data_IF_238730327357
#
_entry.id   IF_238730327357
#
_cell.length_a   1.000
_cell.length_b   1.000
_cell.length_c   1.000
_cell.angle_alpha   90.00
_cell.angle_beta   90.00
_cell.angle_gamma   90.00
#
_symmetry.space_group_name_H-M   'P 1'
#
loop_
_entity.id
_entity.type
_entity.pdbx_description
1 polymer ?
#
# COMPACT_ATOMS: atom_id res chain seq x y z
N UNK A 1 -0.60 -28.59 -47.07
CA UNK A 1 -0.41 -28.51 -45.88
C UNK A 1 -1.31 -28.08 -45.10
N UNK A 2 -2.29 -29.09 -44.27
CA UNK A 2 -2.90 -28.22 -43.41
C UNK A 2 -2.54 -27.59 -42.09
N UNK A 3 -3.19 -26.70 -42.19
CA UNK A 3 -2.37 -25.36 -40.88
C UNK A 3 -3.76 -26.42 -39.66
N UNK A 4 -2.47 -26.48 -38.41
CA UNK A 4 -2.79 -26.70 -37.36
C UNK A 4 -3.89 -25.73 -36.32
N UNK A 5 -5.06 -25.91 -36.89
CA UNK A 5 -5.79 -25.28 -35.73
C UNK A 5 -5.78 -25.10 -34.36
N UNK A 6 -4.97 -24.66 -33.64
CA UNK A 6 -4.96 -24.60 -32.51
C UNK A 6 -5.72 -24.42 -31.55
N UNK A 7 -6.75 -25.66 -31.31
CA UNK A 7 -7.83 -25.70 -30.40
C UNK A 7 -6.69 -25.07 -29.03
N UNK A 8 -7.62 -23.42 -29.10
CA UNK A 8 -7.55 -23.02 -27.33
C UNK A 8 -9.07 -23.98 -26.49
N UNK A 9 -8.49 -24.29 -25.84
CA UNK A 9 -9.33 -24.61 -24.50
C UNK A 9 -10.14 -23.65 -23.91
N UNK A 10 -10.97 -23.36 -24.38
CA UNK A 10 -11.63 -21.88 -23.50
C UNK A 10 -11.70 -23.16 -22.49
N UNK A 11 -11.13 -22.83 -21.00
CA UNK A 11 -11.66 -22.97 -19.65
C UNK A 11 -13.09 -22.01 -19.28
N UNK A 12 -13.83 -22.70 -19.31
CA UNK A 12 -15.40 -21.76 -19.00
C UNK A 12 -15.01 -21.36 -17.51
N UNK A 13 -15.05 -20.12 -17.24
CA UNK A 13 -14.81 -19.36 -15.89
C UNK A 13 -16.32 -20.01 -14.94
N UNK A 14 -15.72 -20.94 -13.57
CA UNK A 14 -16.60 -21.44 -13.12
C UNK A 14 -17.30 -20.56 -11.98
N UNK A 15 -18.88 -20.73 -11.92
CA UNK A 15 -19.24 -20.27 -10.46
C UNK A 15 -18.66 -20.12 -9.78
N UNK A 16 -17.58 -20.49 -9.00
CA UNK A 16 -16.54 -20.97 -7.96
C UNK A 16 -15.60 -20.01 -7.94
N UNK A 17 -15.18 -19.91 -9.20
CA UNK A 17 -13.95 -18.37 -10.13
C UNK A 17 -14.56 -17.46 -9.44
N UNK A 18 -15.64 -17.37 -9.71
CA UNK A 18 -16.55 -15.98 -9.29
C UNK A 18 -16.89 -15.51 -8.45
N UNK A 19 -17.34 -16.58 -7.53
CA UNK A 19 -17.73 -16.59 -6.00
C UNK A 19 -16.38 -16.59 -5.46
N UNK A 20 -14.82 -16.98 -5.82
CA UNK A 20 -13.54 -16.85 -4.88
C UNK A 20 -13.25 -15.07 -5.20
N UNK A 21 -13.23 -14.53 -6.47
CA UNK A 21 -12.28 -12.97 -6.89
C UNK A 21 -13.72 -12.35 -5.96
N UNK A 22 -15.01 -12.58 -6.13
CA UNK A 22 -16.08 -11.83 -4.85
C UNK A 22 -15.55 -11.73 -3.81
N UNK A 23 -15.50 -12.86 -3.16
CA UNK A 23 -14.67 -13.18 -1.64
C UNK A 23 -13.36 -12.29 -1.34
N UNK A 24 -12.87 -11.86 -2.31
CA UNK A 24 -11.13 -11.27 -1.99
C UNK A 24 -11.80 -9.75 -1.67
N UNK A 25 -13.21 -9.41 -1.82
CA UNK A 25 -13.42 -8.01 -1.65
C UNK A 25 -13.51 -8.11 0.55
N UNK A 26 -13.60 -8.85 0.52
CA UNK A 26 -13.22 -9.40 2.37
C UNK A 26 -11.94 -9.45 2.57
N UNK A 27 -11.67 -8.45 3.90
CA UNK A 27 -10.43 -8.62 4.28
C UNK A 27 -10.43 -10.27 4.62
N UNK A 28 -10.90 -10.98 5.82
CA UNK A 28 -11.09 -12.58 5.85
C UNK A 28 -10.80 -13.36 5.07
N UNK A 29 -11.48 -13.35 3.73
CA UNK A 29 -11.14 -13.96 2.77
C UNK A 29 -9.70 -14.34 1.87
N UNK A 30 -9.19 -12.81 2.01
CA UNK A 30 -7.93 -12.38 1.82
C UNK A 30 -6.84 -12.92 2.38
N UNK A 31 -6.89 -13.30 4.08
CA UNK A 31 -5.96 -13.45 5.17
C UNK A 31 -6.12 -15.21 4.63
N UNK A 32 -7.48 -15.73 4.58
CA UNK A 32 -7.35 -17.28 4.56
C UNK A 32 -7.02 -18.02 3.65
N UNK A 33 -6.80 -17.04 2.27
CA UNK A 33 -6.72 -17.63 0.71
C UNK A 33 -5.11 -17.09 0.75
N UNK A 34 -4.94 -16.29 1.17
CA UNK A 34 -3.69 -15.51 1.04
C UNK A 34 -3.79 -14.85 -0.41
N UNK A 35 -4.43 -14.67 -0.98
CA UNK A 35 -4.94 -14.29 -2.42
C UNK A 35 -5.39 -12.92 -2.30
N UNK A 36 -4.87 -11.87 -3.80
CA UNK A 36 -5.85 -10.33 -3.31
C UNK A 36 -6.12 -10.67 -5.22
N UNK A 37 -6.97 -9.39 -5.57
CA UNK A 37 -7.41 -8.78 -6.91
C UNK A 37 -6.67 -7.39 -7.19
N UNK A 38 -6.36 -7.17 -8.31
CA UNK A 38 -5.72 -6.32 -9.36
C UNK A 38 -6.48 -6.46 -10.43
N UNK A 39 -7.08 -5.18 -10.72
CA UNK A 39 -7.65 -4.75 -11.81
C UNK A 39 -6.85 -4.10 -12.77
N UNK A 40 -7.35 -3.91 -14.17
CA UNK A 40 -7.03 -2.86 -15.14
C UNK A 40 -5.39 -3.07 -16.09
N UNK A 41 -5.36 -3.03 -16.95
CA UNK A 41 -4.30 -3.22 -17.81
C UNK A 41 -2.85 -3.35 -17.43
N UNK A 42 -2.78 -1.73 -17.57
CA UNK A 42 -1.31 -1.25 -16.80
C UNK A 42 -0.90 -1.81 -15.34
N UNK A 43 -1.56 -2.03 -14.40
CA UNK A 43 -1.40 -2.88 -13.36
C UNK A 43 -1.10 -4.45 -13.85
N UNK A 44 -2.28 -5.12 -14.41
CA UNK A 44 -1.41 -6.58 -14.61
C UNK A 44 -0.49 -6.32 -15.33
N UNK A 45 -0.25 -5.98 -16.50
CA UNK A 45 0.93 -5.68 -17.22
C UNK A 45 2.50 -5.75 -16.20
N UNK A 46 2.32 -5.14 -15.49
CA UNK A 46 3.14 -4.68 -14.29
C UNK A 46 3.21 -5.99 -13.40
N UNK A 47 2.01 -6.52 -13.06
CA UNK A 47 2.20 -8.13 -12.40
C UNK A 47 2.94 -8.80 -12.83
N UNK A 48 2.28 -9.63 -14.67
CA UNK A 48 3.49 -9.89 -15.29
C UNK A 48 4.20 -10.06 -15.32
N UNK A 49 5.11 -8.69 -15.22
CA UNK A 49 6.60 -8.63 -15.36
C UNK A 49 7.24 -8.38 -14.12
N UNK A 50 6.44 -8.80 -12.67
CA UNK A 50 7.11 -8.64 -11.65
C UNK A 50 7.54 -9.72 -11.11
N UNK A 51 8.12 -10.52 -9.59
CA UNK A 51 8.19 -11.63 -8.94
C UNK A 51 7.28 -12.38 -8.35
N UNK A 52 5.75 -11.35 -8.54
CA UNK A 52 4.41 -11.99 -7.97
C UNK A 52 4.03 -13.24 -8.52
N UNK A 53 3.33 -14.08 -7.44
CA UNK A 53 2.96 -15.63 -8.21
C UNK A 53 1.35 -15.10 -8.55
N UNK A 54 0.94 -15.50 -9.56
CA UNK A 54 -0.13 -15.16 -10.53
C UNK A 54 -0.76 -16.49 -10.03
N UNK A 55 -2.32 -16.10 -9.85
CA UNK A 55 -2.76 -17.72 -9.83
C UNK A 55 -4.03 -17.75 -11.06
N UNK A 56 -4.04 -16.16 -11.38
CA UNK A 56 -5.16 -16.47 -12.40
C UNK A 56 -5.07 -15.06 -12.93
N UNK A 57 -5.74 -15.00 -14.49
CA UNK A 57 -5.77 -13.41 -15.17
C UNK A 57 -7.34 -14.05 -15.96
N UNK A 58 -8.32 -12.84 -15.93
CA UNK A 58 -9.17 -12.87 -16.83
C UNK A 58 -9.11 -11.84 -17.49
N UNK A 59 -9.32 -12.31 -19.03
CA UNK A 59 -9.54 -10.72 -19.81
C UNK A 59 -10.49 -11.03 -20.20
N UNK A 60 -11.26 -10.11 -20.93
CA UNK A 60 -12.54 -9.89 -22.44
C UNK A 60 -11.58 -9.16 -23.81
N UNK A 61 -11.77 -9.51 -24.54
CA UNK A 61 -11.01 -8.86 -25.90
C UNK A 61 -9.48 -9.21 -25.99
N UNK A 62 -8.73 -8.49 -26.37
CA UNK A 62 -6.86 -9.27 -26.45
C UNK A 62 -6.57 -9.52 -25.41
N UNK A 63 -5.99 -10.98 -25.63
CA UNK A 63 -5.63 -11.97 -24.45
C UNK A 63 -4.69 -11.41 -24.01
N UNK A 64 -4.09 -11.38 -22.64
CA UNK A 64 -2.72 -11.55 -22.50
C UNK A 64 -1.84 -12.79 -22.41
N UNK A 65 -0.85 -12.40 -22.50
CA UNK A 65 0.08 -13.27 -22.93
C UNK A 65 0.76 -13.74 -21.85
N UNK A 66 -0.16 -14.40 -21.00
CA UNK A 66 0.61 -15.50 -19.53
C UNK A 66 -0.05 -16.67 -19.52
N UNK A 67 0.81 -17.77 -19.24
CA UNK A 67 0.07 -18.80 -19.04
C UNK A 67 -1.30 -19.22 -17.68
N UNK A 68 -1.82 -17.89 -17.21
CA UNK A 68 -2.65 -18.40 -16.34
C UNK A 68 -3.85 -17.32 -16.88
N UNK A 69 -3.98 -16.99 -18.43
CA UNK A 69 -4.75 -15.74 -18.94
C UNK A 69 -6.04 -17.44 -19.11
N UNK A 70 -7.11 -16.74 -19.27
CA UNK A 70 -8.08 -17.19 -19.40
C UNK A 70 -9.30 -15.99 -19.96
N UNK A 71 -9.94 -16.37 -21.10
CA UNK A 71 -11.09 -15.52 -21.80
C UNK A 71 -11.89 -15.49 -21.24
N UNK A 72 -12.38 -14.49 -20.95
CA UNK A 72 -14.06 -14.11 -20.23
C UNK A 72 -15.01 -13.68 -21.35
N UNK A 73 -16.19 -13.84 -20.92
CA UNK A 73 -17.24 -12.56 -21.39
C UNK A 73 -17.16 -11.12 -20.70
N UNK A 74 -18.10 -10.28 -21.07
CA UNK A 74 -18.26 -9.25 -20.55
C UNK A 74 -19.18 -9.18 -19.19
N UNK A 75 -20.06 -9.74 -19.89
CA UNK A 75 -20.87 -10.22 -18.60
C UNK A 75 -20.07 -10.88 -17.35
N UNK A 76 -19.73 -12.31 -17.87
CA UNK A 76 -18.49 -13.13 -16.19
C UNK A 76 -17.43 -11.66 -15.97
N UNK A 77 -17.02 -10.92 -16.72
CA UNK A 77 -16.18 -10.00 -16.00
C UNK A 77 -17.13 -8.68 -15.07
N UNK A 78 -17.84 -8.48 -15.68
CA UNK A 78 -19.14 -7.64 -14.82
C UNK A 78 -19.69 -7.96 -13.18
N UNK A 79 -19.57 -9.80 -13.44
CA UNK A 79 -19.98 -10.40 -12.40
C UNK A 79 -18.67 -10.83 -11.14
N UNK A 80 -17.85 -10.72 -12.03
CA UNK A 80 -16.06 -11.17 -11.38
C UNK A 80 -15.79 -9.46 -10.44
N UNK A 81 -15.73 -8.49 -11.35
CA UNK A 81 -15.50 -6.92 -10.75
C UNK A 81 -15.23 -6.34 -9.87
N UNK A 82 -14.83 -6.23 -8.97
CA UNK A 82 -14.80 -5.68 -7.78
C UNK A 82 -14.72 -3.90 -7.60
N UNK A 83 -14.60 -3.82 -9.11
CA UNK A 83 -14.72 -2.13 -9.29
C UNK A 83 -16.25 -1.46 -9.66
N UNK A 84 -16.77 -0.31 -9.67
CA UNK A 84 -18.18 0.01 -9.63
C UNK A 84 -18.13 0.06 -11.37
N UNK A 85 -17.02 0.54 -12.07
CA UNK A 85 -16.74 0.35 -13.25
C UNK A 85 -15.58 -1.11 -13.25
N UNK A 86 -16.13 -2.62 -14.15
CA UNK A 86 -15.43 -3.14 -14.63
C UNK A 86 -14.31 -2.60 -15.72
N UNK A 87 -12.91 -3.21 -15.72
CA UNK A 87 -12.13 -3.41 -16.38
C UNK A 87 -12.00 -4.12 -17.44
N UNK A 88 -11.43 -4.19 -18.54
CA UNK A 88 -11.23 -5.61 -19.55
C UNK A 88 -10.13 -6.66 -18.65
N UNK A 89 -9.95 -6.64 -17.95
CA UNK A 89 -8.69 -7.33 -17.05
C UNK A 89 -8.38 -7.44 -15.88
N UNK A 90 -8.52 -8.83 -15.23
CA UNK A 90 -8.44 -8.74 -13.72
C UNK A 90 -7.45 -9.79 -13.48
N UNK A 91 -7.11 -9.72 -12.77
CA UNK A 91 -5.38 -10.88 -11.74
C UNK A 91 -6.08 -11.12 -10.26
N UNK A 92 -5.78 -12.35 -10.55
CA UNK A 92 -5.99 -13.06 -8.84
C UNK A 92 -4.37 -13.28 -8.51
N UNK A 93 -3.91 -12.90 -7.38
CA UNK A 93 -2.57 -12.79 -7.38
C UNK A 93 -2.10 -13.31 -6.10
N UNK A 94 -1.39 -13.73 -5.21
CA UNK A 94 -1.01 -14.41 -3.99
C UNK A 94 -0.38 -13.24 -3.25
N UNK A 95 -0.97 -12.97 -1.86
CA UNK A 95 -0.22 -12.11 -1.56
C UNK A 95 1.38 -11.99 -0.58
N UNK A 96 2.27 -11.65 -1.12
CA UNK A 96 3.45 -11.56 -1.25
C UNK A 96 3.58 -11.67 1.03
N UNK A 97 4.61 -11.78 1.23
CA UNK A 97 5.33 -12.71 2.93
C UNK A 97 6.39 -11.69 2.79
N UNK A 98 6.37 -10.70 3.19
CA UNK A 98 8.07 -9.70 3.40
C UNK A 98 7.91 -10.38 5.11
N UNK A 99 9.10 -10.69 5.23
CA UNK A 99 9.79 -10.74 6.82
C UNK A 99 10.63 -9.14 6.65
N UNK A 100 10.27 -8.45 7.71
CA UNK A 100 10.61 -7.05 8.70
C UNK A 100 12.15 -7.36 9.24
N UNK A 101 13.29 -6.72 8.96
CA UNK A 101 14.77 -6.81 8.87
C UNK A 101 14.54 -5.40 9.73
N UNK A 102 14.58 -5.65 11.15
CA UNK A 102 14.92 -4.25 11.77
C UNK A 102 16.07 -3.37 11.48
N UNK A 103 17.69 -3.92 11.11
CA UNK A 103 18.11 -3.27 10.94
C UNK A 103 18.36 -2.27 9.78
N UNK A 104 17.01 -2.43 8.91
CA UNK A 104 17.04 -1.49 8.23
C UNK A 104 16.45 0.05 8.12
N UNK A 105 16.18 -0.17 9.78
CA UNK A 105 16.03 1.69 10.10
C UNK A 105 16.80 2.32 10.10
N UNK A 106 18.62 1.61 10.73
CA UNK A 106 19.23 2.40 10.56
C UNK A 106 20.51 3.05 9.11
N UNK A 107 19.60 1.90 8.07
CA UNK A 107 20.31 2.23 6.75
C UNK A 107 19.52 2.79 5.90
N UNK A 108 18.05 2.34 6.15
CA UNK A 108 17.23 3.46 5.34
C UNK A 108 16.08 4.00 6.15
N UNK A 109 14.99 5.07 5.48
CA UNK A 109 13.93 5.57 5.46
C UNK A 109 13.39 4.98 5.85
N UNK A 110 12.08 5.53 6.66
CA UNK A 110 11.04 4.15 6.55
C UNK A 110 9.77 4.91 6.91
N UNK A 111 8.17 4.48 6.30
CA UNK A 111 7.65 5.06 6.82
C UNK A 111 6.42 4.07 7.90
N UNK A 112 6.28 4.72 9.21
CA UNK A 112 5.24 3.80 9.92
C UNK A 112 3.77 4.70 10.45
N UNK A 113 2.88 3.81 9.97
CA UNK A 113 1.25 4.43 9.82
C UNK A 113 0.59 3.45 11.39
N UNK A 114 0.23 4.75 12.16
CA UNK A 114 0.03 3.99 13.31
C UNK A 114 -2.28 4.39 13.55
N UNK A 115 -2.82 3.16 13.04
CA UNK A 115 -3.98 3.26 12.51
C UNK A 115 -4.33 3.91 11.97
N UNK A 116 -3.62 4.47 10.61
CA UNK A 116 -3.94 5.08 9.56
C UNK A 116 -5.61 3.91 8.58
N UNK A 117 -6.61 4.16 8.95
CA UNK A 117 -7.94 3.75 8.28
C UNK A 117 -8.55 3.83 6.82
N UNK A 118 -8.28 4.76 6.64
CA UNK A 118 -8.79 5.31 5.23
C UNK A 118 -8.21 4.27 4.04
N UNK A 119 -8.74 3.77 3.11
CA UNK A 119 -8.32 3.01 2.23
C UNK A 119 -7.29 3.64 1.03
N UNK A 120 -8.14 4.95 0.96
CA UNK A 120 -7.49 6.32 -0.08
C UNK A 120 -6.10 6.42 0.69
N UNK A 121 -6.08 6.91 1.75
CA UNK A 121 -4.92 7.55 2.62
C UNK A 121 -3.99 6.63 2.29
N UNK A 122 -3.94 5.21 2.61
CA UNK A 122 -3.14 4.26 2.37
C UNK A 122 -3.01 3.73 1.08
N UNK A 123 -3.76 3.91 -0.38
CA UNK A 123 -2.86 3.94 -1.63
C UNK A 123 -2.36 4.82 -1.76
N UNK A 124 -2.48 6.39 -1.25
CA UNK A 124 -1.65 7.72 -1.82
C UNK A 124 -0.41 7.12 -0.93
N UNK A 125 -0.27 7.12 0.48
CA UNK A 125 0.67 6.81 1.46
C UNK A 125 2.08 5.87 0.40
N UNK A 126 1.28 4.77 -0.12
CA UNK A 126 2.17 3.86 -0.39
C UNK A 126 2.82 4.33 -1.90
N UNK A 127 2.35 5.14 -2.87
CA UNK A 127 2.24 6.01 -3.59
C UNK A 127 3.47 6.87 -3.34
N UNK A 128 3.10 7.80 -2.78
CA UNK A 128 4.51 8.37 -1.84
C UNK A 128 5.54 7.64 -1.54
N UNK A 129 5.61 6.51 -0.75
CA UNK A 129 6.59 6.15 -0.65
C UNK A 129 7.68 5.60 -1.67
N UNK A 130 6.82 4.89 -2.76
CA UNK A 130 7.40 4.66 -4.27
C UNK A 130 8.36 5.93 -4.79
N UNK A 131 7.35 6.80 -4.83
CA UNK A 131 7.93 8.17 -5.42
C UNK A 131 9.30 8.80 -4.94
N UNK A 132 9.18 8.45 -3.42
CA UNK A 132 10.00 9.06 -2.73
C UNK A 132 11.17 8.03 -2.53
N UNK A 133 11.63 7.23 -2.94
CA UNK A 133 12.20 5.97 -2.55
C UNK A 133 12.64 5.26 -0.94
N UNK A 134 11.05 4.86 -0.70
CA UNK A 134 10.65 4.34 0.32
C UNK A 134 10.26 3.47 0.23
N UNK A 135 11.10 2.22 0.46
CA UNK A 135 10.95 0.73 0.17
C UNK A 135 9.73 0.11 0.88
N UNK A 136 9.96 0.43 2.70
CA UNK A 136 9.45 -0.55 3.19
C UNK A 136 8.67 0.79 4.45
N UNK A 137 7.04 -0.05 4.25
CA UNK A 137 6.30 0.60 5.51
C UNK A 137 5.69 -0.16 6.40
N UNK A 138 5.81 0.22 7.56
CA UNK A 138 5.66 -0.46 8.74
C UNK A 138 3.79 0.17 9.64
N UNK A 139 2.87 -0.87 9.01
CA UNK A 139 1.82 -0.88 9.81
C UNK A 139 1.32 -1.33 11.34
N UNK A 140 0.40 -0.64 11.95
CA UNK A 140 -0.32 -1.09 13.35
C UNK A 140 -1.37 -2.24 12.62
N UNK A 141 -1.69 -3.43 13.32
CA UNK A 141 -2.96 -4.22 13.45
C UNK A 141 -3.86 -3.45 12.40
N UNK A 142 -4.57 -2.31 12.89
CA UNK A 142 -5.98 -1.53 13.16
C UNK A 142 -5.74 -1.14 11.44
N UNK A 143 -4.25 -0.46 11.06
CA UNK A 143 -4.01 0.05 9.64
C UNK A 143 -5.12 -0.62 8.85
N UNK A 144 -5.46 -0.10 7.85
CA UNK A 144 -6.46 -0.54 7.01
C UNK A 144 -5.23 -1.49 5.91
N UNK A 145 -6.20 -2.75 5.45
CA UNK A 145 -5.57 -3.66 4.81
C UNK A 145 -4.71 -3.08 3.58
N UNK A 146 -3.58 -3.13 3.18
CA UNK A 146 -3.25 -2.56 2.08
C UNK A 146 -3.24 -3.32 0.39
N UNK A 147 -3.63 -4.82 0.97
CA UNK A 147 -4.28 -5.84 -0.20
C UNK A 147 -6.15 -5.06 -0.30
N UNK A 148 -6.60 -4.35 0.43
CA UNK A 148 -7.80 -4.44 0.01
C UNK A 148 -8.00 -3.95 -1.28
N UNK A 149 -8.98 -3.82 -2.58
CA UNK A 149 -9.77 -3.76 -4.00
C UNK A 149 -9.08 -2.11 -3.90
N UNK A 150 -10.05 -1.57 -3.11
CA UNK A 150 -9.48 -0.46 -3.08
C UNK A 150 -7.89 0.59 -2.91
N UNK A 151 -7.47 -0.01 -1.87
CA UNK A 151 -5.98 0.46 -1.42
C UNK A 151 -4.94 -0.12 -2.49
N UNK A 152 -5.25 -1.42 -3.18
CA UNK A 152 -4.39 -1.42 -4.34
C UNK A 152 -4.67 -0.91 -5.70
N UNK A 153 -5.84 -0.32 -6.28
CA UNK A 153 -6.28 0.41 -7.35
C UNK A 153 -5.65 1.39 -6.70
N UNK A 154 -6.06 2.17 -6.00
CA UNK A 154 -5.41 3.97 -5.45
C UNK A 154 -3.77 3.74 -5.44
N UNK A 155 -2.87 2.82 -5.07
CA UNK A 155 -1.84 2.14 -5.18
C UNK A 155 -1.14 2.68 -6.77
N UNK A 156 -1.89 2.58 -7.82
CA UNK A 156 -1.60 3.04 -9.19
C UNK A 156 -0.23 1.98 -9.42
N UNK A 157 0.30 1.13 -8.63
CA UNK A 157 1.09 -0.08 -8.94
C UNK A 157 2.15 0.01 -8.04
N UNK A 158 2.32 1.16 -7.18
CA UNK A 158 3.02 0.98 -6.09
C UNK A 158 3.51 -0.18 -5.14
N UNK A 159 2.42 -0.78 -5.14
CA UNK A 159 2.30 -1.91 -4.55
C UNK A 159 3.17 -3.37 -4.67
N UNK A 160 3.71 -2.72 -5.58
CA UNK A 160 4.50 -4.11 -6.46
C UNK A 160 6.20 -3.29 -5.92
N UNK A 161 6.07 -2.70 -5.65
CA UNK A 161 7.80 -1.71 -5.38
C UNK A 161 7.94 -1.77 -3.80
N UNK A 162 6.71 -1.28 -2.79
CA UNK A 162 6.82 -1.27 -1.84
C UNK A 162 6.64 -2.18 -0.67
N UNK A 163 7.12 -2.81 0.29
CA UNK A 163 6.92 -3.87 0.76
C UNK A 163 6.05 -3.03 2.13
N UNK A 164 4.87 -3.93 2.32
CA UNK A 164 3.89 -2.91 3.78
C UNK A 164 4.18 -4.45 4.80
N UNK A 165 4.08 -4.05 5.95
CA UNK A 165 4.17 -4.74 6.88
C UNK A 165 3.72 -4.49 7.96
N UNK A 166 2.52 -5.33 8.29
CA UNK A 166 1.79 -5.30 9.47
C UNK A 166 2.71 -5.88 10.35
N UNK A 167 2.60 -5.00 11.81
CA UNK A 167 3.26 -5.59 13.17
C UNK A 167 2.87 -4.74 14.04
N UNK A 168 3.11 -5.31 15.41
CA UNK A 168 2.95 -4.45 17.19
C UNK A 168 3.95 -3.22 16.61
N UNK A 169 3.23 -2.91 16.42
CA UNK A 169 3.94 -1.07 16.31
C UNK A 169 4.73 -0.54 17.17
N UNK A 170 4.16 -0.96 18.65
CA UNK A 170 4.40 -0.52 19.50
C UNK A 170 6.02 -0.75 20.05
N UNK A 171 6.15 -2.40 19.90
CA UNK A 171 7.03 -3.44 20.04
C UNK A 171 7.89 -2.97 19.11
N UNK A 172 8.01 -2.59 18.04
CA UNK A 172 9.03 -1.93 16.96
C UNK A 172 9.82 -1.29 17.31
N UNK A 173 8.54 -0.22 17.44
CA UNK A 173 8.67 1.34 18.00
C UNK A 173 9.82 1.87 18.98
N UNK A 174 9.61 0.57 20.35
CA UNK A 174 10.29 0.03 21.52
C UNK A 174 11.36 -0.03 21.07
N UNK A 175 11.42 -1.21 20.25
CA UNK A 175 13.04 -1.83 20.09
C UNK A 175 13.76 -0.42 19.00
N UNK A 176 13.35 -0.27 18.16
CA UNK A 176 13.99 0.87 17.13
C UNK A 176 14.62 2.33 18.11
N UNK A 177 13.95 2.72 19.06
CA UNK A 177 14.01 3.47 20.36
C UNK A 177 15.34 2.91 20.96
N UNK A 178 15.41 1.65 21.34
CA UNK A 178 16.60 1.03 22.18
C UNK A 178 17.52 1.14 21.74
N UNK A 179 17.67 0.67 20.06
CA UNK A 179 18.73 0.42 19.15
C UNK A 179 18.98 2.56 18.91
N UNK A 180 18.87 3.30 19.60
CA UNK A 180 18.97 4.74 18.89
C UNK A 180 18.30 5.31 17.79
N UNK A 181 17.39 4.56 17.18
CA UNK A 181 17.19 4.79 15.96
C UNK A 181 16.09 6.02 15.91
N UNK A 182 16.47 7.06 15.39
CA UNK A 182 15.82 8.11 15.30
C UNK A 182 14.08 7.74 14.43
N UNK A 183 13.17 8.27 15.85
CA UNK A 183 11.70 8.28 15.41
C UNK A 183 11.23 9.35 15.02
N UNK A 184 11.18 10.07 13.83
CA UNK A 184 10.05 11.20 14.10
C UNK A 184 8.72 11.17 13.65
N UNK A 185 7.73 11.80 14.95
CA UNK A 185 6.28 11.26 15.00
C UNK A 185 5.96 12.74 14.16
N UNK A 186 4.94 13.25 13.97
CA UNK A 186 4.33 14.20 12.81
C UNK A 186 3.17 14.50 13.67
N UNK A 187 3.14 15.76 14.43
CA UNK A 187 2.04 16.15 15.24
C UNK A 187 1.70 17.67 14.97
N UNK A 188 0.62 18.36 15.77
CA UNK A 188 0.20 19.74 15.66
C UNK A 188 0.78 20.70 16.06
N UNK A 189 2.25 19.98 17.03
CA UNK A 189 2.89 20.74 18.04
C UNK A 189 3.88 20.67 17.71
N UNK A 190 5.02 20.94 18.01
CA UNK A 190 6.95 19.91 17.92
C UNK A 190 8.05 20.94 16.98
N UNK A 191 9.04 20.51 16.50
CA UNK A 191 9.80 20.87 16.04
C UNK A 191 9.17 21.29 14.70
N UNK A 192 9.56 22.97 14.14
CA UNK A 192 8.87 22.91 12.33
C UNK A 192 10.07 22.20 11.13
N UNK A 193 9.40 21.48 10.91
CA UNK A 193 9.92 20.27 9.67
C UNK A 193 10.93 21.25 8.80
N UNK A 194 10.69 22.31 8.43
CA UNK A 194 11.47 23.32 7.44
C UNK A 194 12.53 23.76 8.13
N UNK A 195 13.07 24.01 9.21
CA UNK A 195 14.16 23.93 10.06
C UNK A 195 14.95 23.00 10.83
N UNK A 196 13.77 21.80 11.04
CA UNK A 196 14.37 20.39 11.94
C UNK A 196 16.00 19.97 11.37
N UNK A 197 16.40 19.52 12.53
CA UNK A 197 17.81 18.61 11.48
C UNK A 197 17.29 17.65 11.05
N UNK A 198 17.10 16.81 9.99
CA UNK A 198 16.53 16.03 9.64
C UNK A 198 17.74 14.78 9.28
N UNK A 199 17.48 13.28 9.11
CA UNK A 199 18.48 12.56 9.11
C UNK A 199 18.31 11.82 7.74
N UNK A 200 18.91 10.45 6.97
CA UNK A 200 18.74 9.89 5.42
C UNK A 200 18.13 8.43 6.09
N UNK A 201 18.34 8.36 7.39
CA UNK A 201 18.00 7.18 7.70
C UNK A 201 16.77 7.11 9.09
N UNK A 202 16.09 6.27 9.37
CA UNK A 202 14.89 6.29 10.44
C UNK A 202 13.57 5.77 9.98
N UNK A 203 12.60 6.45 11.14
CA UNK A 203 11.61 6.07 11.06
C UNK A 203 10.49 7.39 10.99
N UNK A 204 9.77 7.53 9.98
CA UNK A 204 8.68 8.55 10.04
C UNK A 204 7.36 7.83 10.33
N UNK A 205 6.96 8.28 11.39
CA UNK A 205 5.54 8.23 12.25
C UNK A 205 4.31 9.05 11.94
N UNK A 206 3.50 8.77 11.23
CA UNK A 206 2.25 9.33 10.65
C UNK A 206 0.75 8.58 11.53
N UNK A 207 0.58 9.71 12.16
CA UNK A 207 -0.84 8.80 12.82
C UNK A 207 -2.28 8.83 12.39
N UNK A 208 -3.28 8.74 12.96
CA UNK A 208 -4.36 8.44 12.16
C UNK A 208 -5.21 9.48 12.23
N UNK A 209 -6.02 9.42 11.27
CA UNK A 209 -6.61 10.94 10.63
C UNK A 209 -7.28 11.34 11.59
N UNK A 210 -8.06 10.96 12.59
CA UNK A 210 -8.73 11.77 13.47
C UNK A 210 -8.36 11.83 15.46
N UNK A 211 -7.10 10.89 15.32
CA UNK A 211 -6.86 10.99 16.74
C UNK A 211 -4.96 11.36 16.65
N UNK A 212 -4.81 11.39 15.37
CA UNK A 212 -2.77 11.27 15.03
C UNK A 212 -2.34 10.05 16.18
N UNK A 213 -1.09 10.84 16.33
CA UNK A 213 -0.04 9.51 16.93
C UNK A 213 -0.42 9.20 18.35
N UNK A 214 -0.89 8.20 18.47
CA UNK A 214 -1.56 7.11 19.87
C UNK A 214 -0.25 7.31 20.62
N UNK A 215 -1.10 7.92 22.35
CA UNK A 215 0.27 8.14 22.85
C UNK A 215 1.13 6.72 22.99
N UNK A 216 0.52 5.38 23.46
CA UNK A 216 1.62 4.22 23.31
C UNK A 216 2.33 4.08 22.12
N UNK A 217 2.34 5.10 21.25
CA UNK A 217 3.14 5.25 19.93
C UNK A 217 4.37 6.56 20.54
N UNK A 218 3.31 7.58 20.76
CA UNK A 218 4.03 8.99 20.91
C UNK A 218 5.09 8.64 21.88
N UNK A 219 5.45 7.66 23.35
CA UNK A 219 6.52 7.90 23.69
C UNK A 219 7.87 7.65 23.40
N UNK A 220 7.60 6.60 22.18
CA UNK A 220 9.14 6.13 21.34
C UNK A 220 9.54 7.10 19.95
N UNK A 221 9.03 8.38 20.48
CA UNK A 221 9.20 9.32 19.27
C UNK A 221 10.28 10.00 19.93
N UNK A 222 11.24 10.26 19.14
CA UNK A 222 12.62 11.10 19.57
C UNK A 222 12.62 12.50 19.14
N UNK A 223 12.08 12.59 18.08
CA UNK A 223 11.59 13.99 17.65
C UNK A 223 10.52 14.12 16.83
N UNK A 224 9.51 15.47 17.42
CA UNK A 224 7.82 16.03 17.18
C UNK A 224 8.04 17.05 16.44
N UNK A 225 8.00 16.33 15.09
CA UNK A 225 8.12 17.14 14.08
C UNK A 225 6.37 18.29 13.68
N UNK A 226 6.52 19.43 13.22
CA UNK A 226 5.32 19.84 13.07
C UNK A 226 5.10 20.84 11.51
N UNK A 227 4.03 20.30 11.00
CA UNK A 227 4.33 21.53 9.43
C UNK A 227 2.98 22.63 9.75
N UNK A 228 3.64 23.85 9.70
CA UNK A 228 3.43 24.98 10.10
C UNK A 228 2.52 25.16 9.10
N UNK A 229 1.46 26.12 9.53
CA UNK A 229 0.07 26.72 8.74
C UNK A 229 0.81 28.17 8.25
N UNK A 230 0.46 28.73 7.06
CA UNK A 230 0.64 30.09 6.66
C UNK A 230 -0.47 30.78 6.54
N UNK A 231 -0.49 31.95 7.01
CA UNK A 231 0.78 32.23 8.01
C UNK A 231 0.27 31.90 9.63
N UNK A 232 1.38 31.86 9.92
CA UNK A 232 1.72 30.55 11.61
C UNK A 232 0.33 31.31 12.31
N UNK A 233 -0.26 32.42 12.38
CA UNK A 233 -1.41 33.47 12.87
C UNK A 233 -2.81 33.15 12.57
N UNK A 234 -2.60 31.99 11.39
CA UNK A 234 -4.49 31.70 10.68
C UNK A 234 -4.97 30.82 11.64
N UNK A 235 -6.31 31.58 12.02
CA UNK A 235 -7.38 29.98 12.50
C UNK A 235 -7.89 29.64 11.22
N UNK A 236 -7.98 28.59 11.00
CA UNK A 236 -7.89 27.49 9.78
C UNK A 236 -8.63 26.14 10.15
N UNK A 237 -8.18 25.18 9.18
CA UNK A 237 -8.40 23.84 9.23
C UNK A 237 -7.30 23.47 10.64
N UNK A 238 -7.48 22.32 11.32
CA UNK A 238 -7.17 22.33 12.68
C UNK A 238 -5.77 21.12 12.33
N UNK A 239 -5.75 20.25 10.84
CA UNK A 239 -4.88 19.63 10.70
C UNK A 239 -5.06 19.11 9.17
N UNK A 240 -4.06 19.13 8.57
CA UNK A 240 -3.81 18.53 7.04
C UNK A 240 -4.09 16.73 7.11
N UNK A 241 -4.83 16.13 6.23
CA UNK A 241 -5.26 15.23 5.66
C UNK A 241 -3.81 14.49 6.10
N UNK A 242 -3.75 12.76 6.30
CA UNK A 242 -2.50 12.43 6.81
C UNK A 242 -1.68 12.18 5.35
N UNK A 243 -2.23 11.65 4.63
CA UNK A 243 -1.78 11.53 3.42
C UNK A 243 -0.72 12.81 2.43
N UNK A 244 -1.67 14.57 2.59
CA UNK A 244 -0.89 14.90 2.25
C UNK A 244 0.19 15.76 3.33
N UNK A 245 -0.06 15.33 4.62
CA UNK A 245 0.95 15.64 5.50
C UNK A 245 2.40 14.66 5.17
N UNK A 246 2.03 13.15 4.88
CA UNK A 246 2.78 12.73 4.35
C UNK A 246 4.04 12.90 3.21
N UNK A 247 3.33 13.47 2.26
CA UNK A 247 4.04 13.68 1.09
C UNK A 247 4.91 15.01 1.38
N UNK A 248 3.92 16.09 2.26
CA UNK A 248 5.27 17.27 2.89
C UNK A 248 6.36 16.44 3.63
N UNK A 249 5.85 15.39 4.67
CA UNK A 249 7.36 15.24 5.26
C UNK A 249 8.20 14.43 4.47
N UNK A 250 7.69 13.56 3.63
CA UNK A 250 8.50 13.06 2.58
C UNK A 250 9.86 13.67 2.02
N UNK A 251 8.67 14.62 1.48
CA UNK A 251 9.23 15.96 0.35
C UNK A 251 10.45 16.33 1.48
N UNK A 252 10.55 16.85 2.37
CA UNK A 252 11.07 17.44 3.21
C UNK A 252 12.76 16.84 3.76
N UNK A 253 12.07 15.80 3.98
CA UNK A 253 13.33 14.77 4.31
C UNK A 253 14.17 13.99 3.43
N UNK A 254 13.74 14.36 1.75
CA UNK A 254 14.68 14.04 0.44
C UNK A 254 15.20 15.39 0.38
N UNK A 255 14.65 16.48 0.32
CA UNK A 255 15.16 17.88 0.14
C UNK A 255 16.60 17.98 0.51
N UNK A 256 17.12 17.32 1.66
CA UNK A 256 18.31 17.66 2.55
C UNK A 256 18.90 16.19 1.92
N UNK A 257 18.67 15.27 1.65
CA UNK A 257 19.34 14.01 1.63
C UNK A 257 20.28 13.95 0.34
#
# INVERSE_FOLDING_TARGET
MPEKMAYVFVNMVTHADIKLVRSLADKRARTETGLFVAEGAKLVEEICSSTLTINRIYCTGNPVAHPAAEQVSPKEMERMSLLKTPTDVLAVVEIPKYRLDPSIFSRKLVLALDDVQNPGNIGTIIRLADWFGIEDIICSEATADCFNPKVVQATMGAILRVRVHYTDLTATLKSAAAAHTPVYGTFLEGENIYSANLTRTGIILMGNEGRGVSDRNAQYVSRRLFIPPYPATRHGSESLNVAIATAITCAEFRRRG
#
